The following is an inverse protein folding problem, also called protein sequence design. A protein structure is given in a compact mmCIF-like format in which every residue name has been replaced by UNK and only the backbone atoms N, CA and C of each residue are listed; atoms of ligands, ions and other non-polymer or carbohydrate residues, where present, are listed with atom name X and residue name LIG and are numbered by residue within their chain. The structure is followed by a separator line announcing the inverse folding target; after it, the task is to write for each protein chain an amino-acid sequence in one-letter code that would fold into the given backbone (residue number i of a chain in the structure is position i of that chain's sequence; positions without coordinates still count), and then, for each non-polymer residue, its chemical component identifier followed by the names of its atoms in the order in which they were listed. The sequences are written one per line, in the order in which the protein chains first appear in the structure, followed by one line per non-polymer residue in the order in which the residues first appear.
data_IF_775422852197
#
_entry.id   IF_775422852197
#
_cell.length_a   1.000
_cell.length_b   1.000
_cell.length_c   1.000
_cell.angle_alpha   90.00
_cell.angle_beta   90.00
_cell.angle_gamma   90.00
#
_symmetry.space_group_name_H-M   'P 1'
#
loop_
_entity.id
_entity.type
_entity.pdbx_description
1 polymer ?
#
# COMPACT_ATOMS: atom_id res chain seq x y z
N UNK A 1 17.90 -14.77 -0.36
CA UNK A 1 18.38 -13.40 -0.10
C UNK A 1 17.07 -13.31 0.65
N UNK A 2 17.09 -13.13 1.88
CA UNK A 2 16.07 -12.62 1.99
C UNK A 2 16.10 -11.15 2.16
N UNK A 3 14.65 -9.90 1.83
CA UNK A 3 15.03 -9.09 1.66
C UNK A 3 14.19 -8.50 3.59
N UNK A 4 15.01 -7.91 3.93
CA UNK A 4 14.30 -7.00 5.17
C UNK A 4 12.95 -6.70 4.99
N UNK A 5 12.17 -6.38 5.90
CA UNK A 5 10.84 -5.58 5.94
C UNK A 5 11.46 -3.93 5.66
N UNK A 6 10.89 -3.78 4.64
CA UNK A 6 11.00 -2.06 4.41
C UNK A 6 12.42 -1.55 3.42
N UNK A 7 12.93 -2.87 2.73
CA UNK A 7 13.85 -2.19 1.84
C UNK A 7 14.08 -3.12 0.28
N UNK A 8 12.69 -3.60 0.50
CA UNK A 8 12.50 -4.03 -1.21
C UNK A 8 11.79 -3.42 -1.68
N UNK A 9 12.36 -2.90 -2.91
CA UNK A 9 11.90 -1.92 -3.75
C UNK A 9 10.45 -2.38 -4.12
N UNK A 10 9.89 -0.66 -3.83
CA UNK A 10 8.17 -1.37 -4.11
C UNK A 10 8.22 -1.60 -5.30
N UNK A 11 7.36 -2.40 -5.92
CA UNK A 11 7.15 -2.62 -7.13
C UNK A 11 6.50 -1.67 -7.78
N UNK A 12 6.65 -1.32 -9.12
CA UNK A 12 6.73 0.26 -10.08
C UNK A 12 5.26 0.24 -10.41
N UNK A 13 4.42 0.58 -10.41
CA UNK A 13 3.04 0.32 -11.04
C UNK A 13 3.13 0.59 -12.74
N UNK A 14 4.52 1.38 -13.15
CA UNK A 14 5.07 1.35 -14.57
C UNK A 14 5.29 0.63 -14.94
N UNK A 15 6.14 -0.22 -14.01
CA UNK A 15 7.02 -1.28 -14.83
C UNK A 15 5.83 -2.67 -14.95
N UNK A 16 4.64 -2.32 -14.81
CA UNK A 16 3.53 -3.53 -15.45
C UNK A 16 3.58 -3.32 -16.82
N UNK A 17 3.81 -3.99 -17.82
CA UNK A 17 3.63 -4.01 -19.42
C UNK A 17 1.97 -4.09 -19.87
N UNK A 18 1.68 -3.22 -20.41
CA UNK A 18 0.20 -2.68 -20.29
C UNK A 18 -0.11 -4.15 -21.59
N UNK A 19 0.22 -5.51 -21.71
CA UNK A 19 0.14 -6.25 -22.98
C UNK A 19 -0.92 -7.50 -22.08
N UNK A 20 -2.34 -6.85 -22.91
CA UNK A 20 -3.25 -7.94 -22.73
C UNK A 20 -3.80 -8.03 -21.04
N UNK A 21 -4.82 -9.28 -21.23
CA UNK A 21 -5.47 -9.41 -20.05
C UNK A 21 -4.64 -9.20 -18.34
N UNK A 22 -4.42 -9.95 -18.55
CA UNK A 22 -2.84 -10.07 -16.95
C UNK A 22 -2.61 -8.84 -16.75
N UNK A 23 -2.35 -7.66 -17.74
CA UNK A 23 -1.70 -6.73 -17.26
C UNK A 23 -2.17 -5.74 -16.16
N UNK A 24 -4.38 -5.88 -16.29
CA UNK A 24 -5.14 -4.79 -15.45
C UNK A 24 -5.25 -5.87 -14.12
N UNK A 25 -5.07 -7.18 -14.64
CA UNK A 25 -5.43 -8.30 -12.89
C UNK A 25 -3.74 -7.55 -12.20
N UNK A 26 -2.39 -7.46 -12.84
CA UNK A 26 -1.49 -7.52 -12.26
C UNK A 26 -1.59 -5.91 -11.72
N UNK A 27 -1.38 -5.11 -12.22
CA UNK A 27 -2.09 -3.59 -12.10
C UNK A 27 -2.84 -3.24 -10.76
N UNK A 28 -4.21 -4.05 -10.63
CA UNK A 28 -5.11 -3.58 -9.72
C UNK A 28 -4.49 -4.79 -8.60
N UNK A 29 -3.97 -5.74 -8.61
CA UNK A 29 -2.95 -6.47 -7.68
C UNK A 29 -2.07 -5.42 -7.03
N UNK A 30 -1.46 -5.33 -8.00
CA UNK A 30 0.56 -4.09 -6.98
C UNK A 30 -0.29 -2.95 -6.54
N UNK A 31 -1.21 -2.60 -7.23
CA UNK A 31 -1.74 -0.95 -7.04
C UNK A 31 -2.47 -1.08 -5.19
N UNK A 32 -3.00 -2.38 -5.09
CA UNK A 32 -3.93 -3.07 -4.00
C UNK A 32 -2.81 -2.62 -3.00
N UNK A 33 -1.84 -3.57 -2.81
CA UNK A 33 -0.19 -3.92 -2.05
C UNK A 33 0.26 -2.59 -1.75
N UNK A 34 0.41 -1.42 -3.21
CA UNK A 34 1.20 -0.53 -2.74
C UNK A 34 0.17 0.25 -1.96
N UNK A 35 -1.18 0.19 -2.36
CA UNK A 35 -1.91 1.30 -1.09
C UNK A 35 -1.83 1.14 0.24
N UNK A 36 -2.00 -0.67 0.90
CA UNK A 36 -1.91 -0.88 1.96
C UNK A 36 -0.70 -1.14 2.62
N UNK A 37 0.59 -0.97 1.79
CA UNK A 37 1.69 -0.37 2.11
C UNK A 37 1.87 1.17 2.78
N UNK A 38 1.23 1.97 1.89
CA UNK A 38 1.44 3.28 1.98
C UNK A 38 0.54 3.60 3.15
N UNK A 39 -0.43 3.06 3.04
CA UNK A 39 -0.85 3.42 4.35
C UNK A 39 -0.82 3.27 5.60
N UNK A 40 -0.31 1.64 5.73
CA UNK A 40 0.70 1.34 6.78
C UNK A 40 1.10 1.99 7.66
N UNK A 41 2.27 2.59 6.30
CA UNK A 41 3.51 3.61 6.64
C UNK A 41 3.10 5.10 6.92
N UNK A 42 1.95 5.18 6.87
CA UNK A 42 1.07 6.69 7.32
C UNK A 42 0.39 6.29 8.68
N UNK A 43 0.16 5.35 9.13
CA UNK A 43 0.00 5.15 10.27
C UNK A 43 1.47 5.02 11.50
N UNK A 44 1.88 4.13 10.83
CA UNK A 44 3.30 4.43 11.66
C UNK A 44 3.87 5.33 11.75
N UNK A 45 3.51 6.43 11.12
CA UNK A 45 4.57 7.94 10.75
C UNK A 45 3.32 8.45 12.03
N UNK A 46 2.00 8.36 12.08
CA UNK A 46 1.22 8.79 12.23
C UNK A 46 1.06 9.00 14.35
N UNK A 47 1.67 7.83 14.62
CA UNK A 47 1.76 7.23 16.07
C UNK A 47 3.09 7.56 16.00
N UNK A 48 4.00 7.59 15.64
CA UNK A 48 5.53 8.22 15.79
C UNK A 48 5.28 9.13 16.09
N UNK A 49 4.94 9.87 15.80
CA UNK A 49 4.75 11.36 15.68
C UNK A 49 3.84 11.69 16.64
N UNK A 50 2.91 11.03 17.43
CA UNK A 50 2.23 11.42 18.23
C UNK A 50 2.73 11.40 19.45
N UNK A 51 3.60 10.42 19.65
CA UNK A 51 4.09 9.76 20.99
C UNK A 51 5.32 10.80 21.39
N UNK A 52 6.03 11.00 20.34
CA UNK A 52 7.26 12.12 20.26
C UNK A 52 7.09 13.55 20.62
N UNK A 53 5.97 14.04 19.12
CA UNK A 53 5.33 15.82 19.74
C UNK A 53 4.07 15.76 20.34
N UNK A 54 3.62 14.97 21.11
CA UNK A 54 2.21 14.89 21.89
C UNK A 54 2.52 14.32 23.07
N UNK A 55 3.05 12.96 23.50
CA UNK A 55 2.95 12.52 24.47
C UNK A 55 4.43 12.65 25.27
N UNK A 56 5.52 12.35 24.57
CA UNK A 56 6.81 12.68 25.38
C UNK A 56 7.22 13.83 25.60
N UNK A 57 6.67 14.30 24.55
CA UNK A 57 7.54 15.98 24.37
C UNK A 57 8.51 16.10 25.64
N UNK A 58 9.57 15.22 25.60
CA UNK A 58 10.72 15.33 26.39
C UNK A 58 11.91 16.38 25.79
N UNK A 59 11.82 17.31 25.68
CA UNK A 59 12.30 18.88 25.11
C UNK A 59 12.11 19.69 26.02
N UNK A 60 13.24 19.91 26.76
CA UNK A 60 13.89 21.46 27.44
C UNK A 60 12.91 22.45 27.63
N UNK A 61 12.72 23.05 29.07
CA UNK A 61 11.93 23.30 29.54
C UNK A 61 11.54 24.72 29.16
N UNK A 62 11.86 25.41 28.12
CA UNK A 62 11.89 26.61 27.72
C UNK A 62 10.83 26.18 26.49
N UNK A 63 11.17 25.04 25.64
CA UNK A 63 10.04 24.32 24.42
C UNK A 63 8.46 24.03 25.60
N UNK A 64 8.39 24.08 26.61
CA UNK A 64 7.36 23.40 27.61
C UNK A 64 6.56 24.75 27.61
N UNK A 65 7.04 25.81 27.90
CA UNK A 65 6.69 27.28 28.60
C UNK A 65 6.33 28.10 27.36
N UNK A 66 6.88 28.03 26.46
CA UNK A 66 6.94 29.83 25.55
C UNK A 66 6.47 28.99 24.13
N UNK A 67 6.90 27.98 23.24
CA UNK A 67 6.81 26.82 21.79
C UNK A 67 5.76 25.99 22.06
N UNK A 68 5.33 24.87 23.10
CA UNK A 68 5.02 23.88 23.36
C UNK A 68 3.26 23.79 22.72
N UNK A 69 2.45 24.84 23.05
CA UNK A 69 1.21 24.76 22.90
C UNK A 69 0.80 24.80 21.34
N UNK A 70 1.37 25.66 20.23
CA UNK A 70 1.80 25.72 18.78
C UNK A 70 1.76 24.49 18.41
N UNK A 71 2.60 23.99 18.52
CA UNK A 71 3.36 22.82 18.18
C UNK A 71 2.94 21.66 18.29
N UNK A 72 2.88 21.36 19.19
CA UNK A 72 1.26 20.34 19.57
C UNK A 72 0.23 20.79 18.79
N UNK A 73 -0.74 21.65 18.76
CA UNK A 73 -1.51 21.92 17.74
C UNK A 73 -1.41 21.68 16.24
N UNK A 74 -0.09 21.83 15.63
CA UNK A 74 0.28 21.83 14.39
C UNK A 74 0.83 20.00 14.48
N UNK A 75 1.33 19.49 15.47
CA UNK A 75 1.72 17.92 15.42
C UNK A 75 0.04 17.14 15.15
N UNK A 76 -0.91 17.80 16.41
CA UNK A 76 -1.92 16.78 15.92
C UNK A 76 -2.85 17.08 14.72
N UNK A 77 -2.20 18.53 14.38
CA UNK A 77 -3.35 18.23 12.50
C UNK A 77 -2.19 17.42 11.82
N UNK A 78 -1.18 17.50 11.83
CA UNK A 78 -0.62 16.54 11.07
C UNK A 78 -1.15 15.30 11.28
N UNK A 79 -0.93 14.81 12.92
CA UNK A 79 -1.44 13.07 12.60
C UNK A 79 -2.75 13.16 12.60
N UNK A 80 -3.45 13.49 12.70
CA UNK A 80 -5.14 13.82 12.33
C UNK A 80 -5.08 13.56 10.76
N UNK A 81 -4.59 14.22 9.47
CA UNK A 81 -3.95 14.35 8.31
C UNK A 81 -3.69 12.92 7.59
N UNK A 82 -2.24 12.52 8.75
CA UNK A 82 -2.10 11.44 8.10
C UNK A 82 -3.25 9.90 8.77
N UNK A 83 -3.55 10.18 9.37
CA UNK A 83 -4.66 9.03 9.60
C UNK A 83 -5.29 9.02 8.92
N UNK A 84 -5.72 10.17 8.29
CA UNK A 84 -6.81 10.44 7.39
C UNK A 84 -6.59 9.84 5.98
N UNK A 85 -5.35 10.11 5.53
CA UNK A 85 -4.35 9.44 4.67
C UNK A 85 -4.45 8.04 4.54
N UNK A 86 -4.22 7.53 5.36
CA UNK A 86 -4.05 5.86 5.53
C UNK A 86 -5.92 5.86 4.97
N UNK A 87 -6.82 6.06 5.74
CA UNK A 87 -7.79 5.99 5.49
C UNK A 87 -8.06 5.79 4.27
N UNK A 88 -8.04 7.40 3.27
CA UNK A 88 -8.14 7.18 1.99
C UNK A 88 -6.83 6.00 0.87
N UNK A 89 -6.33 5.88 1.76
CA UNK A 89 -5.39 4.51 0.90
C UNK A 89 -6.10 3.36 0.82
N UNK A 90 -6.68 3.23 2.19
CA UNK A 90 -7.35 1.74 2.17
C UNK A 90 -8.49 1.89 1.49
N UNK A 91 -9.28 3.29 0.97
CA UNK A 91 -10.55 3.30 0.03
C UNK A 91 -10.07 3.13 -1.64
N UNK A 92 -8.42 3.48 -1.44
CA UNK A 92 -8.16 3.47 -3.09
C UNK A 92 -8.24 2.04 -3.24
N UNK A 93 -7.14 1.03 -2.36
CA UNK A 93 -7.53 -0.24 -2.55
C UNK A 93 -8.55 -1.16 -2.85
N UNK A 94 -9.49 -0.70 -2.08
CA UNK A 94 -11.14 -1.22 -2.36
C UNK A 94 -11.57 -0.75 -4.15
N UNK A 95 -11.41 0.39 -4.08
CA UNK A 95 -11.69 0.90 -5.56
C UNK A 95 -11.08 -0.08 -6.75
N UNK A 96 -9.70 -0.27 -6.51
CA UNK A 96 -8.87 -0.91 -7.36
C UNK A 96 -8.92 -2.26 -7.36
N UNK A 97 -9.85 -3.58 -6.34
CA UNK A 97 -10.21 -4.90 -6.72
C UNK A 97 -11.66 -4.23 -7.43
N UNK A 98 -12.50 -3.60 -6.74
CA UNK A 98 -14.31 -3.02 -8.04
C UNK A 98 -13.66 -2.66 -9.37
N UNK A 99 -12.64 -1.91 -9.57
CA UNK A 99 -12.32 -1.66 -10.90
C UNK A 99 -11.86 -2.79 -11.63
N UNK A 100 -10.68 -4.16 -11.17
CA UNK A 100 -10.83 -4.84 -11.48
C UNK A 100 -12.11 -6.02 -12.04
N UNK A 101 -12.60 -6.29 -10.69
CA UNK A 101 -14.31 -6.73 -11.11
C UNK A 101 -14.84 -6.47 -11.88
N UNK A 102 -15.16 -5.00 -12.30
CA UNK A 102 -16.11 -4.30 -13.47
C UNK A 102 -15.21 -4.45 -14.43
N UNK A 103 -13.90 -4.33 -14.90
CA UNK A 103 -13.18 -4.92 -15.74
C UNK A 103 -13.56 -6.33 -15.90
N UNK A 104 -13.10 -6.73 -15.85
CA UNK A 104 -13.48 -8.28 -16.26
C UNK A 104 -14.99 -8.81 -15.90
N UNK A 105 -16.27 -8.08 -15.87
CA UNK A 105 -17.49 -8.04 -16.06
C UNK A 105 -18.23 -7.18 -17.51
N UNK A 106 -17.60 -5.87 -17.83
CA UNK A 106 -17.66 -5.51 -19.25
C UNK A 106 -16.73 -6.55 -20.64
N UNK A 107 -15.76 -6.28 -20.12
CA UNK A 107 -14.55 -6.89 -21.46
C UNK A 107 -14.18 -7.89 -21.21
N UNK A 108 -14.84 -8.92 -20.72
CA UNK A 108 -14.25 -10.39 -20.89
C UNK A 108 -14.66 -11.06 -22.02
N UNK A 109 -15.41 -10.68 -22.57
CA UNK A 109 -15.91 -11.10 -24.44
C UNK A 109 -15.28 -10.36 -25.18
N UNK A 110 -14.52 -9.39 -25.18
CA UNK A 110 -13.79 -8.58 -26.43
C UNK A 110 -12.28 -8.88 -25.83
N UNK A 111 -12.01 -9.29 -24.76
CA UNK A 111 -10.18 -9.96 -24.62
C UNK A 111 -10.13 -11.00 -25.62
N UNK A 112 -8.75 -11.34 -25.97
CA UNK A 112 -8.62 -12.30 -27.13
C UNK A 112 -8.28 -13.33 -25.40
N UNK A 113 -9.31 -14.63 -25.49
CA UNK A 113 -8.78 -15.92 -24.69
C UNK A 113 -7.72 -15.83 -24.56
N UNK A 114 -6.74 -15.84 -23.15
CA UNK A 114 -5.33 -16.00 -23.10
C UNK A 114 -5.51 -17.43 -23.02
N UNK A 115 -4.76 -18.22 -24.20
CA UNK A 115 -4.42 -19.50 -24.40
C UNK A 115 -3.87 -20.33 -23.23
N UNK A 116 -4.54 -20.82 -22.22
CA UNK A 116 -3.66 -21.75 -20.53
C UNK A 116 -2.50 -21.59 -21.07
N UNK A 117 -1.75 -21.47 -20.66
CA UNK A 117 -0.61 -22.54 -20.88
C UNK A 117 -0.37 -23.51 -20.21
N UNK A 118 -0.32 -24.97 -21.10
CA UNK A 118 -0.45 -26.11 -20.06
C UNK A 118 0.21 -26.00 -19.32
N UNK A 119 -0.14 -26.14 -17.62
CA UNK A 119 0.89 -26.36 -16.74
C UNK A 119 1.11 -27.87 -16.89
N UNK A 120 2.59 -28.11 -17.70
CA UNK A 120 3.38 -29.45 -17.25
C UNK A 120 3.53 -29.62 -15.91
N UNK A 121 2.14 -30.69 -15.43
CA UNK A 121 2.34 -30.93 -14.18
C UNK A 121 3.57 -32.21 -14.54
N UNK A 122 4.57 -32.08 -14.51
CA UNK A 122 5.87 -33.14 -14.03
C UNK A 122 5.57 -33.66 -12.29
N UNK A 123 5.00 -34.24 -12.05
CA UNK A 123 4.44 -35.46 -10.94
C UNK A 123 5.51 -36.45 -11.15
N UNK A 124 6.40 -36.36 -10.88
CA UNK A 124 7.60 -37.23 -10.32
C UNK A 124 7.07 -38.35 -9.23
N UNK A 125 6.29 -39.48 -9.57
CA UNK A 125 7.27 -40.68 -8.86
C UNK A 125 8.39 -41.02 -8.95
N UNK A 126 9.52 -40.86 -7.83
CA UNK A 126 10.29 -41.35 -7.42
C UNK A 126 10.09 -42.97 -7.09
N UNK A 127 9.59 -44.14 -7.21
CA UNK A 127 9.40 -45.07 -6.84
C UNK A 127 10.95 -46.08 -7.44
N UNK A 128 11.60 -45.89 -6.53
CA UNK A 128 12.67 -47.03 -6.09
C UNK A 128 14.34 -46.29 -5.03
#
# INVERSE_FOLDING_TARGET
MSDKPGRSRIPELSSIPWEGPKAITAYARVGRELCRDLGEELNLGSDELYEVLIRSFKGHPLLAMVGAPDVRRRARRVVKRLKRAAELQKGAGVELVKFHAQFRREFVDILPQAKPEKRKSTFKWEDD
#
